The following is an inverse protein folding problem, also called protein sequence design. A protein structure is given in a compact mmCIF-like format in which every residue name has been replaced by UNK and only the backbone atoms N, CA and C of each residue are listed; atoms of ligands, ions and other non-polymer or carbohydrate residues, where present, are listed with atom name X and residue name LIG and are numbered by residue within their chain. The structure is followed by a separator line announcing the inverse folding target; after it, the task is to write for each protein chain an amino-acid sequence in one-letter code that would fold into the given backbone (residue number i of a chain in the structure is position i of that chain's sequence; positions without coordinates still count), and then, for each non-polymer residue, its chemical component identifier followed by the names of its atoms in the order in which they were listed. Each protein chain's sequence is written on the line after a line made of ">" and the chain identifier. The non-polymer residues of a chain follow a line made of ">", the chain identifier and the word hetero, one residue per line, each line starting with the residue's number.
data_IF_915090326439
#
_entry.id   IF_915090326439
#
_cell.length_a   1.000
_cell.length_b   1.000
_cell.length_c   1.000
_cell.angle_alpha   90.00
_cell.angle_beta   90.00
_cell.angle_gamma   90.00
#
_symmetry.space_group_name_H-M   'P 1'
#
loop_
_entity.id
_entity.type
_entity.pdbx_description
1 polymer ?
#
# COMPACT_ATOMS: atom_id res chain seq x y z
N UNK A 1 -23.06 15.54 5.04
CA UNK A 1 -22.66 13.55 4.51
C UNK A 1 -20.96 14.14 4.45
N UNK A 2 -20.55 14.20 2.90
CA UNK A 2 -18.98 14.12 2.92
C UNK A 2 -17.93 14.55 3.81
N UNK A 3 -17.98 15.87 4.83
CA UNK A 3 -17.36 16.69 5.34
C UNK A 3 -17.43 16.15 6.77
N UNK A 4 -18.41 14.88 6.41
CA UNK A 4 -19.14 14.78 8.12
C UNK A 4 -18.19 13.03 7.88
N UNK A 5 -18.50 12.32 7.57
CA UNK A 5 -17.85 10.97 7.38
C UNK A 5 -16.63 10.75 6.87
N UNK A 6 -15.76 12.18 6.16
CA UNK A 6 -14.68 11.95 6.44
C UNK A 6 -13.83 13.67 6.50
N UNK A 7 -13.91 14.34 7.47
CA UNK A 7 -12.91 15.79 7.47
C UNK A 7 -12.01 15.65 6.75
N UNK A 8 -10.99 14.70 7.08
CA UNK A 8 -9.27 14.28 6.34
C UNK A 8 -9.42 14.83 5.33
N UNK A 9 -10.69 14.34 4.29
CA UNK A 9 -10.53 13.61 3.10
C UNK A 9 -9.95 14.87 2.22
N UNK A 10 -10.40 16.38 2.82
CA UNK A 10 -10.14 17.87 2.31
C UNK A 10 -8.83 17.51 2.05
N UNK A 11 -8.02 17.99 3.28
CA UNK A 11 -6.88 18.16 3.59
C UNK A 11 -6.24 17.27 2.60
N UNK A 12 -6.72 16.20 2.45
CA UNK A 12 -5.68 14.95 1.45
C UNK A 12 -6.18 15.47 0.33
N UNK A 13 -6.72 15.96 -0.38
CA UNK A 13 -6.97 16.36 -1.85
C UNK A 13 -6.40 17.79 -2.03
N UNK A 14 -6.19 18.64 -1.03
CA UNK A 14 -5.33 19.48 -1.19
C UNK A 14 -3.82 19.33 -1.16
N UNK A 15 -3.54 18.24 -0.29
CA UNK A 15 -2.30 17.38 -0.11
C UNK A 15 -1.50 16.96 -1.55
N UNK A 16 -2.59 16.32 -2.26
CA UNK A 16 -2.32 15.62 -3.53
C UNK A 16 -2.45 16.72 -4.64
N UNK A 17 -3.23 17.75 -4.79
CA UNK A 17 -3.25 18.83 -6.04
C UNK A 17 -1.71 19.32 -5.70
N UNK A 18 -1.22 19.73 -4.45
CA UNK A 18 -0.28 20.55 -4.57
C UNK A 18 0.84 19.75 -4.68
N UNK A 19 1.21 18.46 -4.35
CA UNK A 19 2.23 17.44 -4.84
C UNK A 19 2.10 16.55 -6.07
N UNK A 20 1.35 17.07 -7.00
CA UNK A 20 0.95 16.79 -7.98
C UNK A 20 1.89 18.00 -9.15
N UNK A 21 1.84 19.44 -8.53
CA UNK A 21 1.82 20.64 -9.25
C UNK A 21 3.73 20.74 -8.65
N UNK A 22 4.06 20.14 -7.68
CA UNK A 22 5.56 19.79 -7.29
C UNK A 22 6.24 18.85 -8.05
N UNK A 23 5.47 17.99 -8.41
CA UNK A 23 6.01 16.72 -9.09
C UNK A 23 6.23 17.20 -10.37
N UNK A 24 5.08 17.64 -11.23
CA UNK A 24 4.97 17.93 -12.48
C UNK A 24 6.07 19.22 -13.06
N UNK A 25 5.98 20.57 -12.29
CA UNK A 25 6.43 21.77 -12.17
C UNK A 25 8.61 22.25 -11.93
N UNK A 26 8.18 20.88 -10.69
CA UNK A 26 9.70 21.07 -10.31
C UNK A 26 10.37 20.15 -10.46
N UNK A 27 9.80 18.67 -10.19
CA UNK A 27 10.45 17.40 -9.68
C UNK A 27 11.14 16.85 -11.18
N UNK A 28 9.56 17.14 -12.53
CA UNK A 28 10.06 16.68 -13.08
C UNK A 28 10.73 17.31 -14.60
N UNK A 29 11.07 18.58 -14.37
CA UNK A 29 11.91 19.52 -15.42
C UNK A 29 13.02 19.19 -14.66
N UNK A 30 13.75 18.98 -13.15
CA UNK A 30 15.13 18.50 -12.44
C UNK A 30 15.51 16.93 -12.90
N UNK A 31 14.61 16.09 -13.21
CA UNK A 31 14.36 14.60 -13.50
C UNK A 31 15.10 14.52 -14.97
N UNK A 32 14.51 15.91 -15.83
CA UNK A 32 15.32 15.72 -17.30
C UNK A 32 16.21 16.44 -17.10
N UNK A 33 16.94 17.33 -16.21
CA UNK A 33 17.92 17.73 -16.17
C UNK A 33 19.33 17.23 -15.95
N UNK A 34 19.07 15.63 -15.13
CA UNK A 34 19.25 14.66 -14.09
C UNK A 34 19.96 13.72 -15.55
N UNK A 35 19.06 13.62 -16.17
CA UNK A 35 18.75 12.57 -17.55
C UNK A 35 19.29 12.81 -18.95
N UNK A 36 19.60 14.16 -18.86
CA UNK A 36 20.36 15.38 -19.84
C UNK A 36 22.16 15.61 -19.41
N UNK A 37 22.23 14.87 -18.50
CA UNK A 37 23.41 15.44 -17.75
C UNK A 37 24.36 16.30 -17.24
N UNK A 38 22.96 17.87 -17.15
CA UNK A 38 23.36 19.08 -17.01
C UNK A 38 23.26 18.68 -15.20
N UNK A 39 23.02 17.41 -14.80
CA UNK A 39 23.07 18.06 -13.59
C UNK A 39 23.93 16.35 -13.29
N UNK A 40 25.37 15.99 -12.57
CA UNK A 40 25.73 15.13 -11.97
C UNK A 40 25.42 14.13 -11.57
N UNK A 41 26.10 12.87 -11.60
CA UNK A 41 25.28 11.79 -10.91
C UNK A 41 25.81 11.74 -9.71
N UNK A 42 25.15 12.04 -8.65
CA UNK A 42 25.67 11.69 -7.15
C UNK A 42 24.78 12.55 -6.01
N UNK A 43 25.00 12.68 -4.76
CA UNK A 43 23.90 12.58 -3.49
C UNK A 43 22.59 13.31 -3.76
N UNK A 44 22.80 14.81 -4.90
CA UNK A 44 22.12 15.57 -5.36
C UNK A 44 20.52 14.34 -6.20
N UNK A 45 21.37 13.90 -7.28
CA UNK A 45 20.91 13.22 -8.06
C UNK A 45 19.83 12.12 -7.41
N UNK A 46 20.30 11.19 -7.23
CA UNK A 46 19.98 10.93 -6.03
C UNK A 46 18.72 10.79 -5.11
N UNK A 47 18.91 12.00 -4.43
CA UNK A 47 17.92 13.14 -3.83
C UNK A 47 16.79 13.24 -4.21
N UNK A 48 16.54 13.61 -5.82
CA UNK A 48 15.77 14.36 -6.49
C UNK A 48 15.09 12.66 -7.05
N UNK A 49 15.57 11.91 -7.34
CA UNK A 49 14.87 10.80 -7.82
C UNK A 49 14.05 9.94 -7.07
N UNK A 50 15.02 10.50 -5.40
CA UNK A 50 14.17 9.88 -3.81
C UNK A 50 12.84 10.61 -3.43
N UNK A 51 13.12 11.94 -3.59
CA UNK A 51 11.83 12.75 -3.35
C UNK A 51 10.42 12.80 -4.47
N UNK A 52 10.65 12.24 -5.71
CA UNK A 52 9.92 12.11 -7.03
C UNK A 52 9.12 10.70 -6.59
N UNK A 53 10.22 9.45 -6.58
CA UNK A 53 9.61 8.58 -6.03
C UNK A 53 8.45 8.46 -4.56
N UNK A 54 8.90 9.31 -3.69
CA UNK A 54 8.36 9.66 -2.03
C UNK A 54 6.99 9.91 -2.88
N UNK A 55 6.94 11.22 -3.74
CA UNK A 55 5.75 12.01 -3.77
C UNK A 55 4.69 11.28 -4.38
N UNK A 56 5.10 10.56 -5.73
CA UNK A 56 4.72 9.94 -6.48
C UNK A 56 4.01 8.55 -5.86
N UNK A 57 4.34 7.71 -5.07
CA UNK A 57 3.82 6.89 -4.16
C UNK A 57 2.63 7.43 -3.25
N UNK A 58 2.83 9.05 -2.48
CA UNK A 58 2.60 9.40 -1.68
C UNK A 58 0.73 9.90 -2.42
N UNK A 59 0.91 10.53 -3.74
CA UNK A 59 -0.30 10.70 -4.57
C UNK A 59 -1.05 9.04 -5.27
N UNK A 60 -0.51 8.21 -5.17
CA UNK A 60 -0.48 6.46 -5.40
C UNK A 60 -1.65 6.53 -4.48
N UNK A 61 -0.92 6.28 -2.82
CA UNK A 61 -1.88 6.11 -1.76
C UNK A 61 -3.11 7.19 -1.54
N UNK A 62 -2.77 8.01 -2.02
CA UNK A 62 -3.55 9.15 -1.59
C UNK A 62 -4.94 8.73 -2.88
N UNK A 63 -4.83 8.78 -4.13
CA UNK A 63 -5.79 8.35 -5.01
C UNK A 63 -6.44 6.52 -5.13
N UNK A 64 -5.61 5.82 -4.31
CA UNK A 64 -6.34 4.92 -3.61
C UNK A 64 -6.92 5.16 -2.37
N UNK A 65 -7.09 5.55 -1.54
CA UNK A 65 -7.78 5.93 -0.81
C UNK A 65 -8.88 6.83 -1.50
N UNK A 66 -9.39 7.39 -2.34
CA UNK A 66 -10.17 8.42 -2.97
C UNK A 66 -10.84 7.08 -3.68
N UNK A 67 -10.39 6.37 -3.92
CA UNK A 67 -11.11 4.96 -4.72
C UNK A 67 -12.05 4.15 -3.63
N UNK A 68 -11.76 4.25 -2.36
CA UNK A 68 -12.02 3.34 -1.49
C UNK A 68 -13.21 4.19 -1.05
N UNK A 69 -12.50 5.79 -0.34
CA UNK A 69 -14.40 6.64 -0.09
C UNK A 69 -15.41 6.47 -0.83
N UNK A 70 -14.91 6.42 -2.52
CA UNK A 70 -16.32 6.31 -3.95
C UNK A 70 -16.77 5.07 -3.49
N UNK A 71 -16.18 3.67 -3.13
CA UNK A 71 -16.72 2.66 -3.16
C UNK A 71 -17.52 2.69 -2.08
N UNK A 72 -17.36 3.40 -1.14
CA UNK A 72 -18.29 3.18 0.10
C UNK A 72 -17.61 2.35 1.29
N UNK A 73 -16.61 2.02 1.25
CA UNK A 73 -15.66 1.28 1.90
C UNK A 73 -15.01 1.65 3.38
N UNK A 74 -14.95 0.79 4.31
CA UNK A 74 -14.63 1.69 5.92
C UNK A 74 -13.23 1.86 5.37
N UNK A 75 -12.83 2.84 5.55
CA UNK A 75 -11.19 3.00 5.36
C UNK A 75 -10.13 2.77 6.74
N UNK A 76 -10.99 3.02 7.75
CA UNK A 76 -10.28 3.08 9.00
C UNK A 76 -9.84 1.86 9.32
N UNK A 77 -10.29 0.99 8.68
CA UNK A 77 -9.04 -0.59 8.82
C UNK A 77 -8.69 -1.17 7.79
N UNK A 78 -8.02 -0.28 6.94
CA UNK A 78 -7.27 -0.75 5.27
C UNK A 78 -5.88 0.29 6.01
N UNK A 79 -4.90 -0.35 5.93
CA UNK A 79 -3.49 0.01 5.90
C UNK A 79 -2.80 0.99 4.84
N UNK A 80 -4.00 1.83 4.01
CA UNK A 80 -3.84 2.84 3.40
C UNK A 80 -3.40 4.50 4.72
N UNK A 81 -4.54 4.23 5.82
CA UNK A 81 -3.63 5.39 6.75
C UNK A 81 -2.85 5.42 7.49
N UNK A 82 -2.21 4.03 7.55
CA UNK A 82 -0.95 4.22 8.13
C UNK A 82 0.36 4.41 7.40
N UNK A 83 0.23 4.22 5.68
CA UNK A 83 1.00 4.83 5.32
C UNK A 83 1.06 6.11 4.20
N UNK A 84 -0.52 6.73 4.58
CA UNK A 84 -0.52 7.89 4.15
C UNK A 84 0.35 8.83 5.53
N UNK A 85 -0.08 8.36 6.73
CA UNK A 85 0.63 8.62 7.42
C UNK A 85 2.31 9.17 7.54
N UNK A 86 2.68 7.32 7.36
CA UNK A 86 4.44 7.05 7.05
C UNK A 86 5.21 7.93 6.06
N UNK A 87 4.41 7.97 5.31
CA UNK A 87 4.71 8.97 4.20
C UNK A 87 5.30 10.30 4.37
N UNK A 88 3.88 11.29 4.93
CA UNK A 88 3.75 12.35 5.53
C UNK A 88 4.79 12.96 6.58
N UNK A 89 5.20 11.86 7.35
CA UNK A 89 6.17 11.73 8.41
C UNK A 89 7.49 12.29 7.55
N UNK A 90 8.24 10.78 6.38
CA UNK A 90 9.35 11.34 5.85
C UNK A 90 9.01 12.43 5.01
N UNK A 91 8.01 13.31 4.34
CA UNK A 91 8.03 14.21 4.05
C UNK A 91 8.40 14.89 4.91
N UNK A 92 7.60 15.24 6.04
CA UNK A 92 8.29 16.56 7.15
C UNK A 92 10.09 16.58 7.10
N UNK A 93 10.26 15.25 7.44
CA UNK A 93 11.91 15.10 7.41
C UNK A 93 12.65 15.29 6.18
N UNK A 94 12.44 15.12 5.12
CA UNK A 94 12.66 15.65 4.01
C UNK A 94 12.57 17.28 4.21
N UNK A 95 11.90 17.65 4.54
CA UNK A 95 11.93 19.64 4.70
C UNK A 95 12.88 19.90 4.77
N UNK A 96 13.88 20.06 5.87
CA UNK A 96 14.76 20.12 6.54
C UNK A 96 16.15 20.10 5.44
N UNK A 97 15.72 19.12 4.62
CA UNK A 97 17.26 19.25 3.10
C UNK A 97 16.14 20.35 2.02
N UNK A 98 15.19 20.13 2.14
CA UNK A 98 14.54 20.96 1.16
C UNK A 98 14.27 22.50 1.12
N UNK A 99 14.37 22.69 2.51
CA UNK A 99 14.60 24.29 2.43
C UNK A 99 16.40 24.96 2.66
N UNK A 100 17.39 23.67 2.58
CA UNK A 100 18.32 24.08 2.33
C UNK A 100 18.97 24.17 0.70
N UNK A 101 18.09 23.16 -0.12
CA UNK A 101 18.58 23.34 -1.46
C UNK A 101 17.22 24.11 -2.45
N UNK A 102 16.58 24.43 -1.58
CA UNK A 102 15.55 25.68 -2.53
C UNK A 102 16.00 26.67 -3.32
N UNK A 103 16.93 26.95 -2.65
CA UNK A 103 17.99 28.50 -2.92
C UNK A 103 18.39 28.06 -4.83
N UNK A 104 19.10 26.55 -4.67
CA UNK A 104 19.92 26.12 -5.82
C UNK A 104 18.63 25.18 -7.26
N UNK A 105 17.74 24.49 -6.47
CA UNK A 105 16.37 24.63 -7.21
C UNK A 105 15.84 25.51 -7.96
N UNK A 106 15.61 26.63 -7.35
CA UNK A 106 15.30 27.65 -7.60
C UNK A 106 16.00 28.57 -9.09
N UNK A 107 17.31 28.32 -8.62
CA UNK A 107 18.13 28.26 -9.91
C UNK A 107 18.48 27.47 -10.99
N UNK A 108 18.43 26.53 -10.74
CA UNK A 108 18.35 25.49 -11.89
C UNK A 108 17.16 25.32 -12.81
N UNK A 109 15.61 25.62 -11.85
CA UNK A 109 14.83 25.62 -13.01
C UNK A 109 14.69 27.08 -13.62
N UNK A 110 14.88 28.45 -12.95
CA UNK A 110 14.76 29.57 -13.67
C UNK A 110 15.32 28.70 -14.67
N UNK A 111 16.98 28.46 -14.84
CA UNK A 111 17.65 28.20 -15.94
C UNK A 111 17.06 27.34 -16.77
N UNK A 112 16.39 26.87 -16.48
CA UNK A 112 15.23 25.17 -17.08
C UNK A 112 14.54 25.83 -17.90
N UNK A 113 14.03 26.79 -17.50
CA UNK A 113 12.51 27.71 -18.46
C UNK A 113 12.99 28.80 -19.63
N UNK A 114 14.60 29.55 -18.71
CA UNK A 114 14.92 30.47 -19.36
C UNK A 114 14.88 29.59 -20.75
N UNK A 115 15.95 28.77 -21.03
CA UNK A 115 16.45 27.55 -21.82
C UNK A 115 15.35 27.02 -22.69
N UNK A 116 13.69 26.88 -22.26
CA UNK A 116 12.44 25.81 -22.74
C UNK A 116 12.48 27.30 -23.76
N UNK A 117 12.62 28.69 -23.96
CA UNK A 117 11.79 30.20 -24.38
C UNK A 117 12.63 30.32 -25.12
N UNK A 118 14.03 30.38 -25.70
CA UNK A 118 15.21 30.73 -26.35
C UNK A 118 15.34 29.28 -26.95
N UNK A 119 14.27 28.11 -26.89
CA UNK A 119 13.93 27.15 -28.26
C UNK A 119 12.78 27.42 -29.08
N UNK A 120 12.52 28.44 -29.80
CA UNK A 120 11.32 28.76 -30.83
C UNK A 120 10.71 27.41 -30.94
N UNK A 121 9.50 26.93 -31.54
CA UNK A 121 8.92 25.91 -32.35
C UNK A 121 9.56 25.23 -33.48
N UNK A 122 11.03 24.50 -33.61
CA UNK A 122 11.13 24.02 -34.53
C UNK A 122 9.82 22.71 -35.01
N UNK A 123 9.23 23.20 -35.61
CA UNK A 123 8.18 22.29 -36.62
C UNK A 123 8.29 21.03 -36.96
N UNK A 124 8.54 20.14 -35.81
CA UNK A 124 8.51 18.69 -36.43
C UNK A 124 7.10 18.23 -37.13
N UNK A 125 7.16 18.39 -38.48
CA UNK A 125 5.98 18.24 -39.49
C UNK A 125 5.90 16.71 -39.49
N UNK A 126 4.92 16.50 -38.81
CA UNK A 126 4.69 14.99 -38.87
C UNK A 126 4.15 14.43 -40.20
N UNK A 127 4.58 13.30 -41.11
CA UNK A 127 3.92 13.33 -42.53
C UNK A 127 2.63 12.76 -42.22
N UNK A 128 1.48 13.12 -42.93
CA UNK A 128 0.30 13.39 -42.98
C UNK A 128 -0.35 11.67 -43.75
N UNK A 129 -0.99 11.52 -42.49
CA UNK A 129 -1.71 10.13 -43.04
C UNK A 129 -3.00 10.35 -43.91
N UNK A 130 -3.60 9.62 -45.07
CA UNK A 130 -4.86 9.93 -45.27
C UNK A 130 -6.25 9.86 -45.21
N UNK A 131 -7.64 10.79 -44.91
CA UNK A 131 -8.36 10.18 -44.19
C UNK A 131 -8.80 9.30 -44.84
N UNK A 132 -9.85 8.21 -43.90
CA UNK A 132 -11.13 7.40 -44.75
C UNK A 132 -12.43 7.61 -43.67
N UNK A 133 -13.59 7.13 -44.48
CA UNK A 133 -14.39 7.49 -43.96
C UNK A 133 -15.59 7.41 -42.31
N UNK A 134 -16.29 8.63 -41.92
CA UNK A 134 -16.79 8.33 -40.82
C UNK A 134 -17.99 6.92 -41.20
N UNK A 135 -18.27 6.41 -39.94
CA UNK A 135 -19.83 6.00 -39.43
C UNK A 135 -20.41 6.83 -37.89
N UNK A 136 -21.54 6.96 -38.22
CA UNK A 136 -22.23 7.45 -36.84
C UNK A 136 -22.52 6.63 -35.95
N UNK A 137 -23.00 6.61 -34.79
CA UNK A 137 -24.41 6.72 -33.91
C UNK A 137 -24.47 7.17 -32.75
N UNK A 138 -25.32 7.73 -32.41
CA UNK A 138 -25.74 8.53 -30.70
C UNK A 138 -27.38 8.10 -30.87
N UNK A 139 -28.11 8.02 -30.03
CA UNK A 139 -29.43 8.35 -29.47
C UNK A 139 -29.75 9.29 -29.01
N UNK A 140 -30.46 10.41 -28.73
CA UNK A 140 -31.38 11.28 -28.00
C UNK A 140 -32.13 10.70 -26.69
N UNK A 141 -31.73 10.96 -25.72
CA UNK A 141 -32.29 12.92 -25.71
C UNK A 141 -33.81 13.36 -25.33
N UNK A 142 -34.46 13.69 -24.23
CA UNK A 142 -35.71 14.40 -23.81
C UNK A 142 -35.99 13.71 -22.41
N UNK A 143 -37.22 14.71 -21.97
CA UNK A 143 -37.17 16.09 -21.80
C UNK A 143 -37.07 17.01 -20.25
N UNK A 144 -36.91 18.67 -20.74
CA UNK A 144 -36.93 18.98 -19.54
C UNK A 144 -37.88 20.26 -18.57
N UNK A 145 -38.07 20.89 -17.91
CA UNK A 145 -39.57 21.48 -17.47
C UNK A 145 -39.45 21.61 -16.05
N UNK A 146 -39.71 22.55 -15.41
CA UNK A 146 -39.30 24.24 -15.04
C UNK A 146 -39.76 24.44 -13.78
N UNK A 147 -39.02 25.81 -13.18
CA UNK A 147 -39.17 26.49 -11.91
C UNK A 147 -40.26 26.14 -11.08
N UNK A 148 -40.52 26.26 -9.84
CA UNK A 148 -41.44 26.84 -9.10
C UNK A 148 -40.72 26.95 -7.56
N UNK A 149 -40.82 27.96 -6.87
CA UNK A 149 -40.55 28.35 -5.27
C UNK A 149 -41.66 27.86 -4.00
N UNK A 150 -41.29 27.30 -3.00
CA UNK A 150 -42.36 27.70 -1.72
C UNK A 150 -41.45 27.21 -0.41
N UNK A 151 -41.91 27.91 0.55
CA UNK A 151 -41.14 27.61 1.95
C UNK A 151 -42.08 26.97 2.97
N UNK A 152 -40.87 26.61 3.83
CA UNK A 152 -41.53 26.57 5.57
C UNK A 152 -40.61 26.04 6.11
N UNK A 153 -41.46 25.92 7.45
CA UNK A 153 -40.27 26.06 8.67
C UNK A 153 -40.89 24.91 9.46
N UNK A 154 -40.10 24.31 11.05
CA UNK A 154 -40.30 24.08 12.03
C UNK A 154 -40.47 22.49 11.94
N UNK A 155 -40.13 21.73 13.46
CA UNK A 155 -39.55 21.70 14.36
C UNK A 155 -39.26 20.13 14.86
N UNK A 156 -38.77 19.62 15.61
CA UNK A 156 -38.39 20.23 17.06
C UNK A 156 -37.56 18.34 17.36
N UNK A 157 -36.64 18.54 18.82
CA UNK A 157 -35.73 18.15 19.96
C UNK A 157 -35.95 16.71 19.26
N UNK A 158 -35.08 15.49 20.22
CA UNK A 158 -34.93 14.55 20.96
C UNK A 158 -33.39 13.99 21.42
N UNK A 159 -33.22 13.73 23.03
CA UNK A 159 -32.78 12.75 23.65
C UNK A 159 -30.90 13.17 23.42
N UNK A 160 -30.51 13.54 24.95
CA UNK A 160 -29.09 14.24 25.44
C UNK A 160 -28.59 12.92 25.97
N UNK A 161 -29.08 12.09 26.65
CA UNK A 161 -28.66 10.43 26.71
C UNK A 161 -27.35 9.45 26.39
N UNK A 162 -27.09 10.02 24.95
CA UNK A 162 -26.01 9.16 23.84
C UNK A 162 -24.94 9.87 24.14
N UNK A 163 -24.70 11.51 24.76
CA UNK A 163 -23.18 11.82 24.83
C UNK A 163 -22.53 11.22 26.00
N UNK A 164 -23.07 11.37 27.22
CA UNK A 164 -22.27 10.58 28.20
C UNK A 164 -21.71 8.96 27.63
N UNK A 165 -22.67 8.15 27.32
CA UNK A 165 -22.26 6.99 26.45
C UNK A 165 -21.04 6.96 25.49
N UNK A 166 -20.73 7.86 24.63
CA UNK A 166 -19.95 8.27 23.73
C UNK A 166 -18.64 8.75 24.62
N UNK A 167 -18.66 9.55 25.42
CA UNK A 167 -17.81 10.17 26.10
C UNK A 167 -16.87 8.88 26.50
N UNK A 168 -17.53 7.60 27.83
CA UNK A 168 -17.16 6.82 27.98
C UNK A 168 -16.66 5.62 27.41
N UNK A 169 -16.82 5.57 25.68
CA UNK A 169 -16.24 4.70 24.92
C UNK A 169 -15.45 5.23 24.43
N UNK A 170 -15.20 6.58 23.76
CA UNK A 170 -13.67 7.44 24.02
C UNK A 170 -12.57 7.34 25.23
N UNK A 171 -12.94 7.41 26.00
CA UNK A 171 -11.92 7.48 27.28
C UNK A 171 -11.71 5.75 27.32
N UNK A 172 -12.30 4.54 26.89
CA UNK A 172 -12.35 3.33 27.31
C UNK A 172 -11.18 2.91 25.65
N UNK A 173 -11.34 3.56 24.75
CA UNK A 173 -10.86 3.54 23.72
C UNK A 173 -9.31 3.81 23.81
N UNK A 174 -9.35 5.25 24.56
CA UNK A 174 -7.83 5.48 25.08
C UNK A 174 -6.80 5.29 25.54
N UNK A 175 -7.43 4.42 26.68
CA UNK A 175 -6.90 3.60 27.65
C UNK A 175 -6.10 2.14 26.91
N UNK A 176 -6.77 1.63 26.11
CA UNK A 176 -6.64 0.58 25.07
C UNK A 176 -5.60 1.41 24.27
N UNK A 177 -5.66 2.03 23.80
CA UNK A 177 -4.37 2.58 22.81
C UNK A 177 -3.03 3.19 24.09
N UNK A 178 -3.15 3.44 25.40
CA UNK A 178 -2.61 3.25 26.12
C UNK A 178 -1.73 2.14 26.44
N UNK A 179 -2.36 1.07 26.65
CA UNK A 179 -2.35 -0.15 26.68
C UNK A 179 -1.41 -0.83 25.70
N UNK A 180 -1.63 -0.77 24.62
CA UNK A 180 -1.02 -1.04 23.56
C UNK A 180 0.34 -0.27 23.66
N UNK A 181 0.51 0.74 23.17
CA UNK A 181 1.55 1.42 23.34
C UNK A 181 2.75 0.81 24.56
N UNK A 182 1.97 0.88 25.81
CA UNK A 182 2.94 0.26 26.97
C UNK A 182 3.45 -1.10 26.36
N UNK A 183 2.67 -1.90 26.19
CA UNK A 183 3.08 -3.30 25.31
C UNK A 183 3.97 -3.28 24.67
N UNK A 184 3.82 -2.24 23.44
CA UNK A 184 5.32 -1.93 22.51
C UNK A 184 6.26 -1.62 22.97
N UNK A 185 6.50 -0.68 23.91
CA UNK A 185 7.54 -0.23 24.61
C UNK A 185 8.09 -1.21 25.25
N UNK A 186 7.33 -2.18 26.08
CA UNK A 186 7.41 -3.25 26.81
C UNK A 186 8.22 -4.42 26.23
N UNK A 187 7.78 -4.50 24.90
CA UNK A 187 8.28 -5.51 24.24
C UNK A 187 9.87 -4.90 23.18
N UNK A 188 9.96 -4.14 22.48
CA UNK A 188 10.92 -3.22 22.09
C UNK A 188 12.14 -2.97 22.80
N UNK A 189 11.86 -2.59 24.10
CA UNK A 189 13.00 -3.09 25.52
C UNK A 189 13.43 -3.94 25.96
N UNK A 190 12.33 -5.34 25.67
CA UNK A 190 13.04 -6.88 26.06
C UNK A 190 13.82 -6.99 24.31
N UNK A 191 13.30 -6.42 23.50
CA UNK A 191 14.66 -6.84 22.49
C UNK A 191 15.43 -6.18 22.51
N UNK A 192 16.08 -4.65 22.68
CA UNK A 192 17.39 -3.74 23.28
C UNK A 192 17.76 -4.79 24.26
N UNK A 193 17.09 -5.12 25.25
CA UNK A 193 17.96 -5.66 26.61
C UNK A 193 18.10 -6.71 26.17
N UNK A 194 17.61 -7.57 25.07
CA UNK A 194 18.14 -8.82 24.67
C UNK A 194 19.72 -8.79 23.13
N UNK A 195 19.86 -7.94 23.45
CA UNK A 195 21.32 -7.63 22.60
C UNK A 195 22.49 -6.98 23.13
N UNK A 196 22.06 -6.93 24.85
CA UNK A 196 23.65 -6.93 25.51
C UNK A 196 23.78 -8.51 25.77
N UNK A 197 24.70 -9.34 25.22
CA UNK A 197 25.33 -10.30 24.92
C UNK A 197 26.02 -9.96 27.04
N UNK A 198 25.67 -10.37 27.88
CA UNK A 198 26.04 -10.89 29.36
C UNK A 198 27.94 -11.30 29.02
N UNK A 199 28.43 -10.48 29.21
CA UNK A 199 29.40 -10.91 29.16
C UNK A 199 30.04 -11.17 30.74
N UNK A 200 29.37 -12.99 30.96
CA UNK A 200 29.49 -13.52 32.13
C UNK A 200 31.01 -13.66 32.42
N UNK A 201 31.39 -13.07 33.44
CA UNK A 201 33.34 -12.95 34.20
C UNK A 201 33.65 -14.47 33.71
N UNK A 202 34.61 -14.68 32.95
CA UNK A 202 35.21 -16.10 32.78
C UNK A 202 36.25 -16.36 34.01
N UNK A 203 35.86 -16.83 35.14
CA UNK A 203 36.42 -16.95 36.45
C UNK A 203 37.42 -17.71 35.85
N UNK A 204 38.70 -17.12 36.55
CA UNK A 204 40.18 -17.29 35.42
C UNK A 204 40.94 -18.99 35.93
N UNK A 205 40.01 -19.85 37.07
CA UNK A 205 40.39 -21.00 37.19
C UNK A 205 38.95 -22.30 36.43
N UNK A 206 38.61 -21.78 35.42
CA UNK A 206 37.34 -22.42 34.92
C UNK A 206 38.12 -22.94 33.37
N UNK A 207 38.36 -24.14 33.05
CA UNK A 207 39.09 -24.94 31.86
C UNK A 207 37.76 -24.71 30.82
N UNK A 208 38.33 -23.92 29.92
CA UNK A 208 37.88 -23.57 28.74
C UNK A 208 37.03 -24.71 27.85
N UNK A 209 35.94 -25.55 28.35
CA UNK A 209 34.86 -25.94 26.99
C UNK A 209 35.17 -26.40 25.73
N UNK A 210 35.32 -27.11 25.63
CA UNK A 210 35.03 -27.20 24.07
C UNK A 210 34.01 -27.50 23.18
N UNK A 211 33.91 -26.53 22.57
CA UNK A 211 32.03 -25.48 21.65
C UNK A 211 31.79 -26.54 20.84
N UNK A 212 30.65 -26.47 20.94
CA UNK A 212 29.55 -27.75 19.95
C UNK A 212 29.51 -27.29 18.74
N UNK A 213 29.73 -26.40 18.04
CA UNK A 213 30.97 -26.05 16.45
C UNK A 213 32.08 -26.68 16.30
N UNK A 214 33.03 -26.97 17.34
CA UNK A 214 34.42 -27.80 17.06
C UNK A 214 34.29 -29.48 17.12
N UNK A 215 33.28 -29.81 18.07
CA UNK A 215 32.59 -30.88 18.76
C UNK A 215 32.11 -31.69 17.35
N UNK A 216 31.63 -30.87 16.61
CA UNK A 216 30.76 -31.42 15.72
C UNK A 216 31.30 -31.12 14.40
N UNK A 217 31.92 -30.07 13.96
CA UNK A 217 32.93 -29.72 12.52
C UNK A 217 31.87 -29.62 11.11
N UNK A 218 30.84 -29.19 11.58
CA UNK A 218 29.65 -29.27 10.48
C UNK A 218 29.83 -28.54 9.13
N UNK A 219 30.87 -27.30 9.64
CA UNK A 219 31.23 -26.12 8.60
C UNK A 219 29.95 -25.53 8.02
N UNK A 220 29.96 -24.79 6.71
CA UNK A 220 28.94 -23.87 5.95
C UNK A 220 28.04 -24.58 5.48
N UNK A 221 27.09 -25.69 6.15
CA UNK A 221 26.03 -26.68 5.67
C UNK A 221 24.59 -25.70 5.56
N UNK A 222 24.12 -25.59 4.18
CA UNK A 222 23.27 -25.31 3.76
C UNK A 222 21.47 -25.55 4.74
N UNK A 223 20.82 -24.49 5.16
CA UNK A 223 19.17 -24.77 5.91
C UNK A 223 18.54 -25.75 5.92
N UNK A 224 18.71 -27.29 5.84
CA UNK A 224 17.32 -27.90 5.27
C UNK A 224 16.32 -27.93 6.72
N UNK A 225 15.18 -28.08 6.11
CA UNK A 225 13.74 -27.95 6.74
C UNK A 225 13.72 -28.74 7.84
N UNK A 226 13.05 -28.76 8.53
CA UNK A 226 13.02 -29.56 9.97
C UNK A 226 12.42 -30.80 9.47
N UNK A 227 11.24 -30.95 8.58
CA UNK A 227 10.78 -32.60 8.22
C UNK A 227 12.37 -33.30 7.49
N UNK A 228 12.59 -32.59 7.02
CA UNK A 228 14.13 -33.53 6.29
C UNK A 228 14.86 -33.96 7.04
N UNK A 229 14.68 -33.76 8.30
CA UNK A 229 15.63 -34.20 9.35
C UNK A 229 14.82 -35.32 10.06
N UNK A 230 13.58 -36.35 9.62
CA UNK A 230 13.10 -37.27 10.06
C UNK A 230 12.71 -38.35 8.68
N UNK A 231 13.01 -38.91 7.72
CA UNK A 231 12.13 -40.01 7.17
C UNK A 231 10.61 -40.05 7.22
N UNK A 232 9.99 -40.77 8.15
CA UNK A 232 9.15 -41.10 8.63
C UNK A 232 8.12 -39.67 8.09
N UNK A 233 8.44 -38.70 8.90
CA UNK A 233 7.31 -37.87 8.45
C UNK A 233 7.70 -36.86 7.34
N UNK A 234 8.80 -37.08 6.62
CA UNK A 234 8.87 -36.61 5.17
C UNK A 234 8.45 -37.56 4.22
N UNK A 235 7.77 -38.72 4.56
CA UNK A 235 7.31 -39.68 3.72
C UNK A 235 5.76 -39.43 4.02
N UNK A 236 5.36 -39.05 5.38
CA UNK A 236 3.78 -38.98 5.60
C UNK A 236 3.43 -37.71 5.11
N UNK A 237 4.23 -36.36 5.24
CA UNK A 237 3.81 -35.57 4.35
C UNK A 237 3.99 -35.39 3.01
N UNK A 238 5.00 -36.18 2.54
CA UNK A 238 4.53 -36.56 1.07
C UNK A 238 3.76 -37.29 0.27
N UNK A 239 2.94 -38.00 0.64
CA UNK A 239 1.63 -39.29 1.17
C UNK A 239 0.52 -37.62 1.52
N UNK A 240 0.42 -37.16 2.17
CA UNK A 240 -0.73 -36.37 2.80
C UNK A 240 -0.81 -35.52 1.41
N UNK A 241 0.19 -34.78 1.09
CA UNK A 241 0.35 -33.71 -0.23
C UNK A 241 -0.28 -34.03 -1.60
N UNK A 242 0.58 -35.61 -1.90
CA UNK A 242 0.27 -36.52 -3.22
C UNK A 242 -1.27 -36.87 -2.81
N UNK A 243 -2.44 -36.74 -1.62
CA UNK A 243 -3.65 -37.39 -1.00
C UNK A 243 -4.27 -36.28 -1.97
N UNK A 244 -4.07 -34.98 -1.87
CA UNK A 244 -5.24 -33.66 -1.82
C UNK A 244 -4.34 -33.41 -3.13
N UNK A 245 -3.57 -33.24 -3.80
CA UNK A 245 -3.54 -33.44 -5.24
C UNK A 245 -4.36 -33.99 -5.89
N UNK A 246 -4.55 -35.48 -5.36
CA UNK A 246 -5.45 -36.08 -6.77
C UNK A 246 -6.43 -36.12 -6.14
N UNK A 247 -6.86 -35.43 -5.14
CA UNK A 247 -8.47 -35.15 -5.13
C UNK A 247 -8.92 -33.87 -5.65
N UNK A 248 -8.19 -33.02 -6.17
CA UNK A 248 -8.38 -32.05 -6.56
C UNK A 248 -8.17 -32.27 -8.56
N UNK A 249 -7.42 -33.08 -8.70
CA UNK A 249 -7.19 -33.76 -10.22
C UNK A 249 -8.60 -34.50 -10.36
N UNK A 250 -8.99 -35.65 -9.32
CA UNK A 250 -10.05 -36.56 -9.95
C UNK A 250 -11.00 -36.64 -8.52
N UNK A 251 -12.14 -36.14 -8.46
CA UNK A 251 -12.89 -36.05 -6.97
C UNK A 251 -13.10 -38.17 -6.82
N UNK A 252 -12.68 -37.86 -5.47
CA UNK A 252 -12.72 -39.32 -4.89
C UNK A 252 -14.71 -39.95 -4.86
N UNK A 253 -15.00 -40.86 -4.84
CA UNK A 253 -16.55 -41.47 -4.59
C UNK A 253 -16.85 -40.48 -3.01
N UNK A 254 -18.10 -40.09 -2.95
CA UNK A 254 -18.83 -39.59 -2.05
C UNK A 254 -19.59 -40.47 -1.15
N UNK A 255 -19.99 -40.70 -0.44
CA UNK A 255 -21.06 -41.37 0.30
C UNK A 255 -22.09 -40.71 1.22
N UNK A 256 -23.44 -41.13 1.00
CA UNK A 256 -24.24 -39.73 1.36
C UNK A 256 -24.52 -40.57 2.55
N UNK A 257 -23.93 -39.91 3.66
CA UNK A 257 -24.20 -40.53 5.23
C UNK A 257 -25.48 -39.54 5.61
N UNK A 258 -26.01 -38.65 5.19
CA UNK A 258 -27.19 -37.88 6.13
C UNK A 258 -27.69 -37.24 4.04
N UNK A 259 -28.85 -36.95 4.54
CA UNK A 259 -30.25 -36.97 3.40
C UNK A 259 -29.35 -35.43 2.56
N UNK A 260 -29.36 -35.29 1.12
CA UNK A 260 -28.98 -34.37 0.04
C UNK A 260 -29.83 -32.80 0.54
N UNK A 261 -28.68 -32.35 0.61
CA UNK A 261 -29.20 -30.74 0.89
C UNK A 261 -28.43 -29.56 -0.39
N UNK A 262 -28.11 -30.39 -1.69
CA UNK A 262 -27.46 -29.59 -2.32
C UNK A 262 -26.02 -29.63 -2.80
N UNK A 263 -25.41 -28.97 -3.86
CA UNK A 263 -24.04 -29.45 -4.26
C UNK A 263 -23.42 -27.91 -3.64
N UNK A 264 -22.73 -28.59 -2.39
CA UNK A 264 -22.04 -27.42 -1.05
C UNK A 264 -20.93 -26.55 -2.43
N UNK A 265 -20.47 -27.04 -3.69
CA UNK A 265 -19.54 -26.12 -4.70
C UNK A 265 -20.22 -25.90 -5.69
N UNK A 266 -21.35 -25.67 -5.41
CA UNK A 266 -22.21 -24.77 -6.67
C UNK A 266 -22.13 -26.08 -8.46
N UNK A 267 -23.03 -25.45 -8.87
CA UNK A 267 -22.87 -26.17 -10.53
C UNK A 267 -23.00 -25.05 -11.82
N UNK A 268 -22.10 -25.56 -12.24
CA UNK A 268 -21.29 -25.26 -13.38
C UNK A 268 -22.35 -25.54 -14.76
N UNK A 269 -23.44 -25.40 -15.35
CA UNK A 269 -23.96 -25.58 -16.30
C UNK A 269 -23.23 -25.99 -17.80
N UNK A 270 -22.43 -25.17 -18.03
CA UNK A 270 -21.32 -24.93 -19.48
C UNK A 270 -20.22 -25.86 -19.42
N UNK A 271 -20.12 -27.28 -18.53
CA UNK A 271 -18.61 -27.81 -18.32
C UNK A 271 -19.51 -29.34 -18.07
N UNK A 272 -18.76 -29.91 -19.05
CA UNK A 272 -19.36 -31.44 -20.30
C UNK A 272 -18.59 -31.70 -19.18
N UNK A 273 -18.26 -32.96 -18.57
CA UNK A 273 -16.72 -34.18 -18.24
C UNK A 273 -16.85 -35.51 -18.24
N UNK A 274 -18.07 -35.53 -19.24
CA UNK A 274 -17.84 -36.64 -20.14
C UNK A 274 -16.45 -37.17 -21.21
N UNK A 275 -15.90 -38.48 -21.20
CA UNK A 275 -15.27 -39.03 -22.34
C UNK A 275 -16.09 -38.94 -23.39
N UNK A 276 -15.12 -38.57 -24.74
CA UNK A 276 -16.18 -38.78 -26.09
C UNK A 276 -15.37 -39.43 -26.31
N UNK A 277 -16.19 -40.78 -26.97
CA UNK A 277 -15.61 -42.50 -27.74
C UNK A 277 -15.60 -41.56 -29.11
N UNK A 278 -14.57 -42.18 -29.75
CA UNK A 278 -14.14 -42.05 -31.46
C UNK A 278 -14.98 -43.61 -32.11
#
# INVERSE_FOLDING_TARGET
>A
LLKQESPELLQLIEDFEVKLMELKDELQPLLQMVKNGTIPQGKGSRYLQTKFHLYLNYCANISFYLVLKSKRMLVHSHPVIERLVAYRNIINDLAVVDQKLSSQVRLLLKRFYDKKEVRPREQKKFPALPPQAAKKNKPKLGPAFTNGRRDGDELAEESDLDEEAALRYYKMMEEKVKLKRKRTAEQDVLEEEGEQEEEEEEDPNKKRGVTYQMIKNKGLTPKRKKIDRNPRVKHREKFRRAKIRRKGQVREVRRELHRYSGELSGIRAGVKKSRKLQ
#
